data_IF_562033621328
#
_entry.id   IF_562033621328
#
_cell.length_a   1.000
_cell.length_b   1.000
_cell.length_c   1.000
_cell.angle_alpha   90.00
_cell.angle_beta   90.00
_cell.angle_gamma   90.00
#
_symmetry.space_group_name_H-M   'P 1'
#
loop_
_entity.id
_entity.type
_entity.pdbx_description
1 polymer ?
#
# COMPACT_ATOMS: atom_id res chain seq x y z
N UNK A 1 -10.22 20.13 28.31
CA UNK A 1 -9.47 20.28 27.55
C UNK A 1 -8.52 19.37 27.49
N UNK A 2 -7.76 18.88 25.84
CA UNK A 2 -7.12 18.20 25.96
C UNK A 2 -5.32 18.00 26.15
N UNK A 3 -5.06 17.44 27.10
CA UNK A 3 -3.81 18.00 27.81
C UNK A 3 -2.62 17.82 27.34
N UNK A 4 -3.41 17.01 26.05
CA UNK A 4 -1.57 17.36 24.90
C UNK A 4 -1.80 18.54 24.40
N UNK A 5 -3.02 19.22 24.03
CA UNK A 5 -2.70 20.52 23.26
C UNK A 5 -2.01 21.77 24.46
N UNK A 6 -2.09 21.21 25.86
CA UNK A 6 -1.36 22.29 26.65
C UNK A 6 -0.23 22.49 26.92
N UNK A 7 0.23 20.79 26.65
CA UNK A 7 2.01 20.87 26.84
C UNK A 7 2.83 21.42 25.60
N UNK A 8 2.10 21.30 24.27
CA UNK A 8 2.53 21.47 23.45
C UNK A 8 2.67 23.52 23.08
N UNK A 9 2.30 24.09 24.18
CA UNK A 9 2.08 25.19 23.79
C UNK A 9 2.83 25.87 24.77
N UNK A 10 3.35 25.22 25.73
CA UNK A 10 4.60 25.79 26.89
C UNK A 10 6.31 25.20 26.67
N UNK A 11 6.07 24.36 26.19
CA UNK A 11 7.47 23.21 26.45
C UNK A 11 7.93 23.54 24.59
N UNK A 12 9.04 24.31 25.03
CA UNK A 12 9.78 24.20 23.46
C UNK A 12 10.41 22.83 22.96
N UNK A 13 9.78 22.96 20.95
CA UNK A 13 10.21 21.79 20.70
C UNK A 13 11.23 20.89 20.92
N UNK A 14 12.31 21.73 20.93
CA UNK A 14 13.61 20.58 21.43
C UNK A 14 13.55 19.85 22.50
N UNK A 15 12.73 19.97 23.91
CA UNK A 15 12.25 19.83 24.65
C UNK A 15 11.55 18.18 24.44
N UNK A 16 10.01 18.68 23.57
CA UNK A 16 9.29 18.07 23.78
C UNK A 16 9.36 16.72 22.92
N UNK A 17 10.38 16.24 21.82
CA UNK A 17 11.36 14.89 21.56
C UNK A 17 11.66 13.89 22.26
N UNK A 18 12.83 14.26 23.25
CA UNK A 18 12.67 13.25 24.29
C UNK A 18 11.86 12.48 25.04
N UNK A 19 10.54 13.47 26.00
CA UNK A 19 9.90 13.15 26.20
C UNK A 19 8.92 12.21 25.60
N UNK A 20 8.41 12.81 24.25
CA UNK A 20 7.45 12.06 23.65
C UNK A 20 8.56 10.43 23.28
N UNK A 21 9.80 10.51 22.97
CA UNK A 21 10.16 9.47 22.68
C UNK A 21 10.26 8.43 24.24
N UNK A 22 10.42 8.99 25.42
CA UNK A 22 10.78 7.99 26.58
C UNK A 22 8.82 7.91 26.62
N UNK A 23 8.18 8.57 26.62
CA UNK A 23 6.66 8.15 26.90
C UNK A 23 6.69 6.92 25.63
N UNK A 24 6.41 6.67 24.65
CA UNK A 24 6.29 5.90 23.57
C UNK A 24 6.63 4.95 24.15
N UNK A 25 8.12 4.39 24.20
CA UNK A 25 8.88 3.64 24.78
C UNK A 25 8.25 3.49 25.76
N UNK A 26 7.64 3.85 27.30
CA UNK A 26 7.25 3.00 28.38
C UNK A 26 5.88 2.23 27.82
N UNK A 27 4.76 3.30 27.20
CA UNK A 27 4.12 2.75 26.62
C UNK A 27 4.07 1.68 25.94
N UNK A 28 5.03 1.24 25.02
CA UNK A 28 5.47 -0.17 24.60
C UNK A 28 5.69 -0.95 25.66
N UNK A 29 6.42 -0.59 26.60
CA UNK A 29 6.67 -2.21 27.46
C UNK A 29 5.60 -2.02 28.11
N UNK A 30 4.24 -1.35 28.71
CA UNK A 30 3.43 -1.59 29.28
C UNK A 30 2.41 -2.52 28.70
N UNK A 31 2.25 -2.53 27.60
CA UNK A 31 1.39 -3.08 26.34
C UNK A 31 1.96 -4.80 26.37
N UNK A 32 3.24 -4.80 26.41
CA UNK A 32 4.02 -5.72 25.85
C UNK A 32 3.84 -6.60 27.28
N UNK A 33 3.91 -6.03 28.38
CA UNK A 33 3.59 -6.82 29.92
C UNK A 33 2.19 -7.39 29.94
N UNK A 34 1.34 -6.65 29.59
CA UNK A 34 0.12 -6.30 30.01
C UNK A 34 -0.59 -7.91 28.99
N UNK A 35 0.29 -7.95 27.56
CA UNK A 35 -0.15 -8.91 26.65
C UNK A 35 0.88 -10.19 27.05
N UNK A 36 1.81 -10.26 28.05
CA UNK A 36 2.62 -11.25 28.18
C UNK A 36 4.07 -11.23 27.11
N UNK A 37 3.87 -10.15 26.35
CA UNK A 37 5.45 -10.09 25.04
C UNK A 37 4.44 -11.73 24.59
N UNK A 38 3.65 -11.68 23.64
CA UNK A 38 3.32 -12.04 22.83
C UNK A 38 4.40 -11.99 21.57
N UNK A 39 5.06 -11.35 20.85
CA UNK A 39 5.96 -11.29 20.12
C UNK A 39 7.26 -12.18 20.23
N UNK A 40 7.89 -12.31 21.30
CA UNK A 40 8.45 -13.01 21.57
C UNK A 40 8.70 -14.53 21.21
N UNK A 41 7.65 -15.07 21.24
CA UNK A 41 7.01 -17.02 20.49
C UNK A 41 6.93 -16.62 18.92
N UNK A 42 6.54 -15.58 18.41
CA UNK A 42 5.95 -15.29 16.96
C UNK A 42 7.69 -15.28 16.10
N UNK A 43 7.09 -15.58 14.84
CA UNK A 43 8.17 -15.16 13.62
C UNK A 43 7.27 -13.95 13.05
N UNK A 44 8.32 -13.46 12.75
CA UNK A 44 7.34 -12.19 12.29
C UNK A 44 7.78 -11.61 10.72
N UNK A 45 7.39 -11.81 9.40
CA UNK A 45 8.30 -10.56 8.64
C UNK A 45 7.43 -8.78 8.01
N UNK A 46 8.25 -8.67 8.36
CA UNK A 46 7.37 -6.31 8.11
C UNK A 46 7.75 -6.27 6.54
N UNK A 47 6.95 -5.68 6.70
CA UNK A 47 6.81 -5.23 4.77
C UNK A 47 6.85 -3.45 5.39
N UNK A 48 7.59 -2.69 4.34
CA UNK A 48 7.56 -1.04 4.67
C UNK A 48 7.87 -0.54 2.53
N UNK A 49 7.90 0.53 2.69
CA UNK A 49 7.78 1.16 1.16
C UNK A 49 6.84 2.19 1.18
N UNK A 50 6.74 2.65 -0.04
CA UNK A 50 5.58 3.52 -0.17
C UNK A 50 4.66 3.00 -0.80
N UNK A 51 4.72 2.42 -1.73
CA UNK A 51 3.60 1.68 -2.86
C UNK A 51 4.32 0.15 -2.38
N UNK A 52 2.60 -0.44 -2.47
CA UNK A 52 2.53 -2.07 -2.93
C UNK A 52 2.87 -2.94 -1.47
N UNK A 53 2.98 -2.41 -0.68
CA UNK A 53 2.78 -2.99 0.99
C UNK A 53 2.18 -3.85 1.24
N UNK A 54 0.45 -3.67 1.35
CA UNK A 54 -0.62 -4.83 1.32
C UNK A 54 -0.65 -5.68 0.39
N UNK A 55 -0.31 -5.64 -1.06
CA UNK A 55 -0.13 -6.15 -1.73
C UNK A 55 0.74 -7.62 -1.80
N UNK A 56 1.86 -6.91 -1.37
CA UNK A 56 3.48 -7.91 -1.26
C UNK A 56 2.94 -8.94 0.66
N UNK A 57 2.26 -8.18 1.74
CA UNK A 57 1.76 -9.02 2.57
C UNK A 57 0.83 -9.87 2.51
N UNK A 58 -0.28 -9.76 1.21
CA UNK A 58 -1.46 -10.87 0.65
C UNK A 58 -0.41 -11.99 -0.26
N UNK A 59 0.63 -11.75 -0.89
CA UNK A 59 1.05 -12.39 -1.55
C UNK A 59 1.87 -12.98 -0.86
N UNK A 60 2.85 -12.93 0.66
CA UNK A 60 3.81 -13.50 1.63
C UNK A 60 2.89 -14.66 2.12
N UNK A 61 1.28 -14.10 2.59
CA UNK A 61 0.48 -14.93 2.95
C UNK A 61 0.45 -15.58 2.55
N UNK A 62 -0.18 -15.47 0.86
CA UNK A 62 -0.49 -16.80 0.27
C UNK A 62 0.32 -17.85 -0.12
N UNK A 63 2.00 -17.31 -0.11
CA UNK A 63 2.68 -18.05 -0.39
C UNK A 63 2.97 -19.01 0.72
N UNK A 64 3.17 -18.38 2.02
CA UNK A 64 3.13 -18.96 3.32
C UNK A 64 2.02 -20.27 3.28
N UNK A 65 0.94 -19.64 3.72
CA UNK A 65 -0.55 -20.54 3.14
C UNK A 65 0.00 -21.49 2.44
N UNK A 66 0.16 -21.63 1.41
CA UNK A 66 0.37 -22.75 0.36
C UNK A 66 1.56 -23.82 0.66
N UNK A 67 2.61 -23.29 1.51
CA UNK A 67 4.03 -24.28 2.17
C UNK A 67 3.18 -24.44 3.54
N UNK A 68 1.80 -24.30 3.62
CA UNK A 68 1.44 -25.55 4.77
C UNK A 68 1.65 -24.60 6.32
N UNK A 69 1.96 -23.44 6.46
CA UNK A 69 2.06 -22.91 7.58
C UNK A 69 0.85 -21.70 7.90
N UNK A 70 0.87 -21.54 9.33
CA UNK A 70 -0.52 -20.83 9.55
C UNK A 70 0.31 -19.26 9.87
N UNK A 71 -0.74 -18.64 9.18
CA UNK A 71 -0.34 -16.98 9.37
C UNK A 71 -1.20 -16.20 10.14
N UNK A 72 -1.01 -14.79 10.58
CA UNK A 72 -1.75 -13.90 10.88
C UNK A 72 -1.17 -12.47 10.18
N UNK A 73 -2.11 -11.75 9.60
CA UNK A 73 -1.51 -10.56 8.60
C UNK A 73 -2.46 -9.38 9.23
N UNK A 74 -1.85 -7.99 9.36
CA UNK A 74 -1.85 -7.49 9.67
C UNK A 74 -1.31 -6.04 8.55
N UNK A 75 -2.25 -5.44 8.01
CA UNK A 75 -2.43 -4.53 7.14
C UNK A 75 -3.50 -3.44 7.08
N UNK A 76 -3.08 -2.38 6.01
CA UNK A 76 -3.95 -1.38 5.84
C UNK A 76 -5.51 -1.50 5.65
N UNK A 77 -5.28 -2.80 4.96
CA UNK A 77 -6.61 -3.03 4.28
C UNK A 77 -7.30 -4.09 4.99
N UNK A 78 -7.04 -5.03 6.00
CA UNK A 78 -7.25 -6.34 6.88
C UNK A 78 -6.34 -6.52 7.87
N UNK A 79 -7.33 -7.30 8.77
CA UNK A 79 -6.36 -8.45 9.45
C UNK A 79 -7.24 -9.52 9.40
N UNK A 80 -6.01 -10.29 9.47
CA UNK A 80 -6.35 -11.83 9.27
C UNK A 80 -5.46 -12.50 10.07
N UNK A 81 -6.28 -13.66 11.07
CA UNK A 81 -5.51 -14.84 11.94
C UNK A 81 -6.19 -16.16 11.18
N UNK A 82 -5.00 -16.99 10.80
CA UNK A 82 -5.40 -18.20 10.03
C UNK A 82 -6.08 -17.88 8.63
N UNK A 83 -7.75 -18.34 8.93
CA UNK A 83 -8.36 -17.89 7.65
C UNK A 83 -9.27 -16.58 8.26
N UNK A 84 -9.46 -16.23 9.05
CA UNK A 84 -10.49 -15.63 9.85
C UNK A 84 -10.23 -13.75 9.41
N UNK A 85 -10.68 -13.49 8.01
CA UNK A 85 -10.45 -11.79 7.64
C UNK A 85 -11.11 -10.90 8.14
N UNK A 86 -10.77 -10.05 8.60
CA UNK A 86 -11.49 -8.83 9.31
C UNK A 86 -11.16 -7.55 8.33
N UNK A 87 -11.91 -6.52 7.62
CA UNK A 87 -11.76 -5.26 7.19
C UNK A 87 -10.80 -4.61 8.79
N UNK A 88 -9.98 -3.91 8.06
CA UNK A 88 -9.25 -2.77 8.65
C UNK A 88 -9.92 -1.23 9.25
N UNK A 89 -11.24 -1.13 10.10
CA UNK A 89 -11.80 -0.07 10.02
C UNK A 89 -10.99 1.08 10.67
N UNK A 90 -9.17 1.08 10.97
CA UNK A 90 -8.98 2.00 11.73
C UNK A 90 -8.25 3.05 10.71
N UNK A 91 -7.89 2.98 9.34
CA UNK A 91 -7.39 3.62 8.17
C UNK A 91 -5.85 3.80 8.91
N UNK A 92 -5.99 2.85 9.77
CA UNK A 92 -4.39 3.67 9.72
C UNK A 92 -3.75 1.83 9.97
N UNK A 93 -2.42 1.86 9.36
CA UNK A 93 -1.54 0.70 9.41
C UNK A 93 -1.20 0.26 10.40
N UNK A 94 -1.04 0.82 11.18
CA UNK A 94 -0.39 0.23 12.59
C UNK A 94 -1.27 1.31 13.20
N UNK A 95 -2.09 1.20 13.94
CA UNK A 95 -3.03 2.04 15.11
C UNK A 95 -2.25 2.93 15.99
N UNK A 96 -1.95 1.52 16.89
CA UNK A 96 -1.41 1.64 18.43
C UNK A 96 -0.62 0.46 18.60
N UNK A 97 0.33 0.40 19.15
CA UNK A 97 1.39 -0.20 20.39
C UNK A 97 0.14 -1.39 20.87
N UNK A 98 -1.15 -0.70 21.19
CA UNK A 98 -1.62 -1.38 22.29
C UNK A 98 -2.99 -2.31 20.96
N UNK A 99 -3.26 -1.86 20.17
CA UNK A 99 -3.74 -2.71 18.87
C UNK A 99 -2.57 -3.75 18.12
N UNK A 100 -1.47 -3.85 18.00
CA UNK A 100 -0.01 -4.61 17.70
C UNK A 100 -0.32 -5.25 18.56
N UNK A 101 0.08 -5.48 20.09
CA UNK A 101 0.28 -6.37 20.80
C UNK A 101 -0.74 -6.96 21.11
N UNK A 102 -2.22 -6.64 21.17
CA UNK A 102 -3.41 -7.17 21.44
C UNK A 102 -3.06 -8.55 20.30
N UNK A 103 -3.22 -7.91 18.65
CA UNK A 103 -2.99 -8.77 17.64
C UNK A 103 -2.18 -10.09 18.23
N UNK A 104 -0.79 -9.56 18.16
CA UNK A 104 0.51 -10.35 18.47
C UNK A 104 -0.35 -11.77 19.51
N UNK A 105 -1.45 -11.10 20.35
CA UNK A 105 -1.49 -11.76 21.24
C UNK A 105 -2.38 -13.02 21.27
N UNK A 106 -3.38 -12.13 20.30
CA UNK A 106 -4.38 -13.24 19.57
C UNK A 106 -3.97 -14.18 18.35
N UNK A 107 -2.71 -14.00 17.70
CA UNK A 107 -2.31 -14.70 16.71
C UNK A 107 -1.41 -15.88 17.56
N UNK A 108 -0.87 -15.88 18.81
CA UNK A 108 -0.05 -16.70 19.65
C UNK A 108 -1.52 -17.64 19.92
N UNK A 109 -2.17 -17.33 20.29
CA UNK A 109 -3.46 -18.27 20.78
C UNK A 109 -3.83 -19.01 19.93
N UNK A 110 -4.09 -18.50 18.55
CA UNK A 110 -4.48 -19.41 17.30
C UNK A 110 -3.35 -20.13 16.70
N UNK A 111 -1.70 -20.01 17.67
CA UNK A 111 -1.21 -21.18 17.43
C UNK A 111 -0.33 -20.52 15.78
N UNK A 112 -0.22 -19.35 14.99
CA UNK A 112 0.26 -19.59 13.84
C UNK A 112 1.78 -19.82 14.37
N UNK A 113 2.37 -19.96 12.45
CA UNK A 113 3.61 -19.67 12.72
C UNK A 113 4.46 -18.59 12.29
N UNK A 114 3.33 -17.49 11.57
CA UNK A 114 4.35 -16.37 11.22
C UNK A 114 3.35 -15.26 11.43
N UNK A 115 3.81 -13.88 11.88
CA UNK A 115 2.76 -12.86 11.27
C UNK A 115 3.48 -11.95 10.59
N UNK A 116 2.68 -11.91 9.16
CA UNK A 116 2.96 -10.19 8.35
C UNK A 116 2.57 -9.61 8.85
N UNK A 117 3.14 -8.07 8.90
CA UNK A 117 3.19 -7.05 9.54
C UNK A 117 3.65 -5.97 8.04
N UNK A 118 2.13 -5.13 7.90
CA UNK A 118 2.75 -3.95 7.13
C UNK A 118 2.62 -2.62 7.98
N UNK A 119 4.11 -2.36 7.44
CA UNK A 119 4.50 -0.68 8.80
C UNK A 119 4.78 0.19 7.45
N UNK A 120 4.45 1.04 7.53
CA UNK A 120 4.85 2.58 7.57
C UNK A 120 5.60 3.33 8.14
N UNK A 121 6.50 4.36 7.13
CA UNK A 121 7.75 5.04 7.70
C UNK A 121 7.28 5.90 9.66
N UNK A 122 5.77 5.71 8.90
CA UNK A 122 5.44 7.15 10.56
C UNK A 122 5.65 5.67 11.64
N UNK A 123 4.66 4.50 11.78
CA UNK A 123 4.86 3.47 12.61
C UNK A 123 6.54 3.71 12.71
N UNK A 124 7.37 3.02 11.96
CA UNK A 124 8.57 3.01 12.50
C UNK A 124 9.55 4.57 13.52
N UNK A 125 9.29 5.11 12.79
CA UNK A 125 9.96 6.44 13.41
C UNK A 125 8.93 7.02 14.27
N UNK A 126 7.25 6.81 14.79
CA UNK A 126 6.84 6.88 15.94
C UNK A 126 7.06 5.55 17.29
N UNK A 127 7.87 4.42 16.80
CA UNK A 127 7.89 3.30 17.82
C UNK A 127 6.32 2.30 17.94
N UNK A 128 5.69 2.33 16.79
CA UNK A 128 4.75 1.95 17.34
C UNK A 128 4.89 0.50 17.07
N UNK A 129 5.09 -0.17 16.53
CA UNK A 129 6.45 -1.60 16.95
C UNK A 129 7.67 -1.60 17.89
N UNK A 130 7.52 -1.08 19.01
CA UNK A 130 8.41 -1.13 19.71
C UNK A 130 8.87 -2.30 20.49
N UNK A 131 9.39 -3.25 20.50
CA UNK A 131 9.80 -4.34 20.76
C UNK A 131 9.19 -5.90 20.36
N UNK A 132 9.16 -5.17 18.65
CA UNK A 132 9.03 -6.44 17.80
C UNK A 132 10.34 -6.93 17.29
N UNK A 133 10.74 -7.73 16.78
CA UNK A 133 11.96 -7.85 16.18
C UNK A 133 11.61 -8.75 15.04
N UNK A 134 11.54 -8.34 13.61
CA UNK A 134 11.35 -8.88 12.57
C UNK A 134 12.49 -10.01 12.53
N UNK A 135 11.96 -11.36 11.80
CA UNK A 135 13.04 -12.20 11.48
C UNK A 135 13.07 -11.79 9.89
N UNK A 136 12.38 -11.19 9.19
CA UNK A 136 12.70 -10.38 7.73
C UNK A 136 12.11 -9.51 7.49
N UNK A 137 12.76 -8.02 6.62
CA UNK A 137 12.57 -7.65 6.40
C UNK A 137 12.31 -6.82 5.16
N UNK A 138 11.23 -6.44 4.66
CA UNK A 138 10.83 -5.77 3.33
C UNK A 138 10.78 -4.41 3.36
N UNK A 139 11.63 -4.15 1.49
CA UNK A 139 11.39 -2.59 1.34
C UNK A 139 10.95 -2.77 0.09
N UNK A 140 9.71 -2.41 -0.11
CA UNK A 140 9.12 -2.74 -1.68
C UNK A 140 9.62 -1.32 -2.58
N UNK A 141 9.93 -0.26 -2.31
CA UNK A 141 9.77 0.45 -2.81
C UNK A 141 10.11 2.02 -1.90
N UNK A 142 10.57 3.26 -2.81
CA UNK A 142 10.64 4.50 -2.14
C UNK A 142 10.30 5.72 -3.48
N UNK A 143 8.94 6.06 -3.01
CA UNK A 143 8.69 6.94 -4.17
C UNK A 143 8.32 8.37 -3.04
N UNK A 144 8.11 10.08 -4.05
CA UNK A 144 8.05 10.82 -3.01
C UNK A 144 6.72 10.58 -2.75
N UNK A 145 6.43 10.41 -1.12
CA UNK A 145 5.07 10.38 -0.01
C UNK A 145 5.59 11.43 1.40
N UNK A 146 4.51 11.85 2.21
CA UNK A 146 4.75 11.72 3.26
C UNK A 146 5.86 12.34 3.70
N UNK A 147 6.40 14.29 2.99
CA UNK A 147 7.43 15.09 3.01
C UNK A 147 6.89 16.18 3.70
N UNK A 148 5.70 16.38 4.33
CA UNK A 148 4.68 16.83 5.36
C UNK A 148 5.33 16.74 6.36
N UNK A 149 5.72 15.38 6.66
CA UNK A 149 6.08 14.72 7.93
C UNK A 149 7.78 14.64 7.79
N UNK A 150 8.10 13.85 7.30
CA UNK A 150 9.95 13.70 6.94
C UNK A 150 10.65 14.63 6.58
N UNK A 151 10.21 15.72 6.22
CA UNK A 151 10.47 17.04 5.29
C UNK A 151 11.01 16.64 3.95
N UNK A 152 12.52 15.25 4.40
CA UNK A 152 12.82 15.34 2.85
C UNK A 152 12.90 13.87 2.60
N UNK A 153 13.26 13.24 1.00
CA UNK A 153 12.82 11.97 1.11
C UNK A 153 14.41 11.09 1.65
N UNK A 154 15.22 11.64 1.95
CA UNK A 154 16.60 11.17 3.01
C UNK A 154 15.99 10.55 4.18
N UNK A 155 15.49 11.74 4.93
CA UNK A 155 14.96 11.23 6.16
C UNK A 155 13.66 10.17 6.08
N UNK A 156 12.96 10.05 4.87
CA UNK A 156 12.03 9.39 4.44
C UNK A 156 12.73 8.33 4.46
N UNK A 157 13.80 7.89 4.08
CA UNK A 157 14.33 6.60 3.47
C UNK A 157 15.35 5.57 5.24
N UNK A 158 15.90 7.13 6.12
CA UNK A 158 16.30 6.44 7.15
C UNK A 158 14.97 5.89 8.18
N UNK A 159 13.71 6.81 7.62
CA UNK A 159 12.76 6.26 8.61
C UNK A 159 12.46 4.83 8.44
N UNK A 160 12.77 3.90 7.18
CA UNK A 160 11.95 3.07 6.97
C UNK A 160 13.70 2.36 6.80
N UNK A 161 14.84 2.04 7.13
CA UNK A 161 16.22 2.00 7.30
C UNK A 161 15.73 1.43 9.00
N UNK A 162 15.62 1.91 9.75
CA UNK A 162 15.30 1.63 10.76
C UNK A 162 14.81 0.52 11.26
N UNK A 163 14.12 0.06 10.44
CA UNK A 163 13.41 -1.14 10.41
C UNK A 163 14.56 -2.13 10.79
N UNK A 164 15.47 -1.94 10.35
CA UNK A 164 16.77 -3.18 10.20
C UNK A 164 17.62 -2.53 11.43
N UNK A 165 18.33 -1.50 11.77
CA UNK A 165 19.04 -1.05 12.59
C UNK A 165 18.37 -0.90 13.70
N UNK A 166 17.30 -0.36 14.33
CA UNK A 166 16.81 -0.21 15.06
C UNK A 166 15.68 -1.26 15.75
N UNK A 167 14.97 -1.58 14.51
CA UNK A 167 14.25 -3.26 14.96
C UNK A 167 14.58 -4.45 14.72
N UNK A 168 15.87 -4.26 14.39
CA UNK A 168 16.64 -5.80 14.32
C UNK A 168 16.25 -6.76 13.33
N UNK A 169 15.81 -6.37 12.20
CA UNK A 169 15.40 -7.33 10.98
C UNK A 169 16.59 -7.83 10.63
N UNK A 170 16.52 -9.13 10.83
CA UNK A 170 17.95 -10.42 10.19
C UNK A 170 17.97 -10.45 8.88
N UNK A 171 17.18 -10.13 8.24
CA UNK A 171 17.15 -10.57 6.77
C UNK A 171 16.60 -9.10 6.08
N UNK A 172 17.25 -8.63 4.91
CA UNK A 172 16.71 -7.43 4.03
C UNK A 172 16.00 -7.82 2.83
N UNK A 173 14.92 -7.79 2.30
CA UNK A 173 14.66 -7.66 1.04
C UNK A 173 13.97 -6.64 0.09
N UNK A 174 15.30 -6.57 -0.64
CA UNK A 174 15.59 -4.81 -1.56
C UNK A 174 15.27 -5.09 -2.67
N UNK A 175 14.42 -4.06 -3.23
CA UNK A 175 14.41 -3.90 -4.65
C UNK A 175 15.54 -3.14 -5.23
N UNK A 176 16.71 -3.98 -6.28
CA UNK A 176 17.55 -3.32 -7.17
C UNK A 176 17.22 -2.32 -7.60
N UNK A 177 15.79 -2.28 -8.27
CA UNK A 177 15.65 -1.13 -9.42
C UNK A 177 14.90 0.05 -9.15
N UNK A 178 15.28 0.51 -8.12
CA UNK A 178 14.73 1.09 -7.12
C UNK A 178 15.56 2.24 -7.04
N UNK A 179 15.67 3.40 -7.31
CA UNK A 179 16.59 4.60 -7.10
C UNK A 179 17.14 4.83 -6.18
N UNK A 180 16.59 4.24 -4.90
CA UNK A 180 17.08 4.40 -3.44
C UNK A 180 17.98 2.97 -2.71
N UNK A 181 17.86 1.94 -3.84
CA UNK A 181 18.55 0.91 -3.39
C UNK A 181 20.34 0.50 -2.84
N UNK A 182 20.95 1.79 -4.04
CA UNK A 182 21.76 2.30 -2.58
C UNK A 182 22.15 2.75 -1.50
N UNK A 183 21.06 3.80 -1.40
CA UNK A 183 20.94 4.06 0.12
C UNK A 183 20.74 2.86 1.34
N UNK A 184 19.29 2.23 0.75
CA UNK A 184 19.17 0.84 1.68
C UNK A 184 20.48 0.21 1.78
N UNK A 185 20.96 -0.16 0.63
CA UNK A 185 21.95 -1.20 0.86
C UNK A 185 22.84 -0.92 1.60
N UNK A 186 23.96 0.39 0.97
CA UNK A 186 24.63 0.99 2.23
C UNK A 186 24.41 1.22 3.90
N UNK A 187 23.07 1.17 3.95
CA UNK A 187 22.94 1.86 5.42
C UNK A 187 22.29 0.23 6.28
N UNK A 188 22.43 -0.81 5.69
CA UNK A 188 21.60 -1.40 6.34
C UNK A 188 23.14 -3.25 6.56
N UNK A 189 23.33 -3.12 7.25
CA UNK A 189 24.70 -4.43 7.27
C UNK A 189 24.03 -6.01 7.50
N UNK A 190 22.94 -6.18 7.67
CA UNK A 190 22.20 -7.38 7.95
C UNK A 190 22.19 -7.93 6.48
N UNK A 191 21.82 -9.12 6.56
CA UNK A 191 21.77 -10.31 5.20
C UNK A 191 21.13 -9.52 4.17
N UNK A 192 21.56 -9.29 3.02
CA UNK A 192 20.21 -8.82 2.08
C UNK A 192 20.43 -10.05 0.70
N UNK A 193 18.83 -9.46 0.67
CA UNK A 193 18.53 -10.40 -1.03
C UNK A 193 17.58 -9.33 -2.35
N UNK A 194 18.47 -9.01 -2.73
CA UNK A 194 18.03 -8.22 -4.03
C UNK A 194 16.96 -8.57 -4.88
N UNK A 195 16.23 -7.88 -5.40
CA UNK A 195 15.13 -8.71 -6.48
C UNK A 195 15.31 -7.64 -7.60
N UNK A 196 14.38 -7.75 -8.94
CA UNK A 196 14.49 -6.81 -9.67
C UNK A 196 15.06 -7.42 -11.19
N UNK A 197 14.57 -6.48 -12.34
CA UNK A 197 15.11 -7.15 -13.77
C UNK A 197 17.28 -6.44 -13.90
N UNK A 198 17.71 -5.38 -12.50
CA UNK A 198 18.68 -5.37 -12.90
C UNK A 198 19.64 -6.78 -12.57
N UNK A 199 21.06 -6.35 -13.73
CA UNK A 199 21.90 -7.95 -13.56
C UNK A 199 22.69 -8.22 -12.28
N UNK A 200 22.51 -7.31 -11.75
CA UNK A 200 22.99 -7.64 -10.03
C UNK A 200 22.10 -8.01 -9.70
N UNK A 201 21.31 -8.26 -9.51
CA UNK A 201 19.50 -8.93 -8.45
C UNK A 201 19.60 -9.95 -8.40
N UNK A 202 20.01 -10.43 -7.06
CA UNK A 202 20.39 -12.03 -6.54
C UNK A 202 19.05 -12.75 -7.33
N UNK A 203 17.55 -12.31 -6.95
CA UNK A 203 16.48 -12.56 -7.46
C UNK A 203 16.26 -12.04 -8.57
N UNK A 204 16.50 -12.49 -9.33
CA UNK A 204 16.29 -11.53 -11.34
C UNK A 204 15.46 -11.82 -11.81
N UNK A 205 14.84 -10.56 -12.51
CA UNK A 205 13.16 -10.89 -12.62
C UNK A 205 13.82 -10.75 -14.55
N UNK A 206 12.92 -11.65 -14.92
CA UNK A 206 13.28 -11.44 -16.79
C UNK A 206 11.71 -12.43 -17.32
N UNK A 207 11.76 -12.50 -18.94
CA UNK A 207 10.59 -12.78 -19.83
C UNK A 207 8.92 -12.14 -19.55
N UNK A 208 8.90 -10.77 -19.31
CA UNK A 208 7.68 -10.34 -18.39
C UNK A 208 7.08 -10.33 -19.69
N UNK A 209 5.86 -11.11 -19.16
CA UNK A 209 4.25 -10.84 -20.21
C UNK A 209 3.31 -10.64 -19.77
N UNK A 210 2.81 -9.70 -19.81
CA UNK A 210 0.66 -8.48 -19.12
C UNK A 210 0.15 -9.12 -19.97
N UNK A 211 -0.99 -9.67 -19.46
CA UNK A 211 -2.03 -9.84 -19.83
C UNK A 211 -3.36 -9.06 -19.62
N UNK A 212 -4.63 -9.36 -19.85
CA UNK A 212 -5.74 -8.94 -18.82
C UNK A 212 -6.34 -9.89 -17.79
N UNK A 213 -5.90 -11.23 -17.80
CA UNK A 213 -5.98 -11.95 -16.73
C UNK A 213 -4.62 -12.06 -15.84
N UNK A 214 -3.67 -10.98 -15.98
CA UNK A 214 -2.27 -11.55 -14.55
C UNK A 214 -1.57 -11.50 -15.77
N UNK A 215 -0.28 -12.01 -15.00
CA UNK A 215 1.07 -11.55 -15.26
C UNK A 215 2.09 -13.11 -15.43
N UNK A 216 2.81 -13.00 -16.63
CA UNK A 216 3.69 -14.17 -16.34
C UNK A 216 4.86 -13.94 -16.40
N UNK A 217 5.98 -14.12 -15.39
CA UNK A 217 7.74 -13.77 -15.64
C UNK A 217 8.67 -14.90 -15.07
N UNK A 218 9.88 -14.79 -15.78
CA UNK A 218 10.27 -15.79 -14.87
C UNK A 218 11.35 -15.11 -13.95
N UNK A 219 11.51 -15.64 -12.89
CA UNK A 219 12.91 -15.09 -12.02
C UNK A 219 13.91 -15.84 -11.67
N UNK A 220 15.05 -15.75 -11.40
CA UNK A 220 15.98 -16.85 -11.23
C UNK A 220 16.38 -17.13 -9.80
N UNK A 221 16.23 -18.46 -9.95
CA UNK A 221 16.50 -19.45 -8.16
C UNK A 221 17.27 -19.98 -8.22
N UNK A 222 18.17 -19.81 -7.61
CA UNK A 222 20.11 -20.71 -7.67
C UNK A 222 20.11 -19.74 -9.17
N UNK A 223 20.50 -21.55 -9.84
CA UNK A 223 21.29 -20.92 -11.52
C UNK A 223 20.46 -21.24 -12.47
N UNK A 224 18.99 -21.28 -11.62
CA UNK A 224 17.79 -21.52 -12.99
C UNK A 224 16.96 -20.70 -12.75
N UNK A 225 16.30 -20.32 -14.07
CA UNK A 225 15.10 -19.60 -14.22
C UNK A 225 13.77 -19.85 -14.62
N UNK A 226 12.59 -19.55 -13.51
CA UNK A 226 11.97 -20.77 -12.95
C UNK A 226 10.51 -19.46 -13.17
N UNK A 227 9.72 -20.22 -14.16
CA UNK A 227 8.52 -19.22 -14.30
C UNK A 227 7.34 -19.40 -13.28
N UNK A 228 7.12 -17.99 -13.14
CA UNK A 228 5.23 -17.69 -12.55
C UNK A 228 4.70 -17.43 -13.04
N UNK A 229 2.98 -17.28 -12.42
CA UNK A 229 2.10 -16.72 -13.51
C UNK A 229 1.46 -16.13 -11.50
N UNK A 230 0.96 -14.86 -12.32
CA UNK A 230 -0.12 -14.26 -11.25
C UNK A 230 -1.21 -13.56 -11.76
N UNK A 231 -2.09 -13.77 -11.11
CA UNK A 231 -3.55 -12.93 -11.36
C UNK A 231 -3.99 -11.43 -11.25
N UNK A 232 -3.12 -10.64 -10.57
CA UNK A 232 -2.76 -9.55 -10.63
C UNK A 232 -2.05 -8.99 -11.35
N UNK A 233 -2.84 -7.80 -11.98
CA UNK A 233 -2.39 -7.04 -13.11
C UNK A 233 -1.20 -6.15 -12.84
N UNK A 234 -0.61 -6.03 -13.72
CA UNK A 234 0.90 -4.99 -14.14
C UNK A 234 2.26 -4.99 -13.41
N UNK A 235 2.90 -4.17 -13.90
CA UNK A 235 4.00 -4.92 -13.50
C UNK A 235 5.04 -4.74 -12.32
N UNK A 236 4.19 -3.74 -11.66
CA UNK A 236 4.52 -3.53 -10.08
C UNK A 236 4.02 -4.69 -9.12
N UNK A 237 2.63 -5.13 -9.70
CA UNK A 237 2.54 -6.58 -8.65
C UNK A 237 3.45 -8.13 -9.03
N UNK A 238 4.16 -8.16 -10.47
CA UNK A 238 5.38 -8.71 -10.45
C UNK A 238 6.45 -8.09 -9.22
N UNK A 239 6.77 -7.69 -9.09
CA UNK A 239 7.30 -7.10 -7.87
C UNK A 239 6.93 -6.93 -6.97
N UNK A 240 5.58 -7.13 -6.77
CA UNK A 240 5.09 -7.43 -5.15
C UNK A 240 5.57 -9.01 -4.98
N UNK A 241 5.25 -9.56 -5.98
CA UNK A 241 5.39 -11.14 -6.19
C UNK A 241 6.73 -11.72 -5.60
N UNK A 242 7.79 -11.09 -6.34
CA UNK A 242 9.36 -11.16 -6.44
C UNK A 242 9.83 -11.16 -4.74
N UNK A 243 8.93 -10.03 -4.18
CA UNK A 243 8.87 -10.08 -2.73
C UNK A 243 8.79 -10.92 -1.90
N UNK A 244 7.43 -11.58 -1.83
CA UNK A 244 6.84 -12.93 -1.67
C UNK A 244 7.92 -14.29 -2.08
N UNK A 245 8.36 -14.43 -3.42
CA UNK A 245 9.29 -15.12 -3.70
C UNK A 245 10.31 -15.43 -2.91
N UNK A 246 11.40 -14.06 -3.01
CA UNK A 246 12.42 -13.94 -1.93
C UNK A 246 11.93 -14.51 -0.38
N UNK A 247 11.04 -14.04 0.06
CA UNK A 247 10.52 -14.49 1.52
C UNK A 247 10.45 -15.95 1.57
N UNK A 248 9.51 -16.10 0.59
CA UNK A 248 9.43 -17.77 0.51
C UNK A 248 10.75 -18.92 0.18
N UNK A 249 12.12 -18.75 -0.65
CA UNK A 249 13.18 -19.07 -0.28
C UNK A 249 14.10 -18.90 0.84
N UNK A 250 14.00 -17.74 1.43
CA UNK A 250 14.76 -17.52 2.80
C UNK A 250 13.76 -18.22 3.67
N UNK A 251 12.79 -18.50 3.99
CA UNK A 251 12.00 -19.38 4.47
C UNK A 251 12.38 -21.13 4.36
N UNK A 252 12.82 -20.72 3.38
CA UNK A 252 13.29 -22.95 2.86
C UNK A 252 12.06 -23.30 2.63
N UNK A 253 10.88 -22.67 2.03
CA UNK A 253 9.26 -23.14 1.24
C UNK A 253 10.26 -24.15 -0.15
N UNK A 254 9.70 -24.96 -0.51
CA UNK A 254 9.68 -25.76 -1.67
C UNK A 254 9.08 -24.99 -2.80
N UNK A 255 10.25 -24.91 -4.04
CA UNK A 255 9.53 -23.76 -5.14
C UNK A 255 8.28 -23.54 -5.71
N UNK A 256 7.42 -25.03 -6.06
CA UNK A 256 6.09 -25.73 -6.16
C UNK A 256 5.11 -24.76 -5.84
N UNK A 257 5.25 -24.73 -4.20
CA UNK A 257 4.75 -23.96 -3.09
C UNK A 257 4.43 -22.83 -3.24
N UNK A 258 5.42 -21.89 -3.42
CA UNK A 258 6.10 -20.50 -3.76
C UNK A 258 4.82 -20.27 -5.17
N UNK A 259 5.30 -21.33 -6.27
CA UNK A 259 4.41 -21.18 -7.53
C UNK A 259 3.25 -20.71 -6.95
N UNK A 260 2.23 -22.11 -6.45
CA UNK A 260 1.03 -21.93 -6.30
C UNK A 260 0.44 -20.82 -5.15
N UNK A 261 1.36 -20.61 -3.97
CA UNK A 261 1.10 -19.20 -3.25
C UNK A 261 0.89 -18.41 -4.42
N UNK A 262 2.01 -17.83 -5.29
CA UNK A 262 2.15 -16.77 -5.97
C UNK A 262 0.64 -16.72 -7.09
N UNK A 263 0.33 -17.80 -7.50
CA UNK A 263 -0.92 -18.17 -8.66
C UNK A 263 -1.74 -18.05 -7.55
N UNK A 264 -2.36 -18.37 -6.56
CA UNK A 264 -3.58 -18.59 -5.76
C UNK A 264 -4.15 -17.18 -5.46
N UNK A 265 -3.08 -15.97 -5.50
CA UNK A 265 -3.48 -14.96 -5.17
C UNK A 265 -4.82 -14.07 -6.53
N UNK A 266 -6.15 -14.15 -6.12
CA UNK A 266 -6.77 -13.66 -7.09
C UNK A 266 -6.99 -12.26 -6.89
N UNK A 267 -6.78 -11.60 -5.65
CA UNK A 267 -7.91 -10.26 -5.62
C UNK A 267 -6.70 -9.94 -4.16
N UNK A 268 -6.76 -8.23 -3.57
CA UNK A 268 -6.33 -8.26 -3.02
C UNK A 268 -7.31 -6.41 -2.40
N UNK A 269 -8.28 -6.57 -1.40
CA UNK A 269 -9.14 -5.43 -1.60
C UNK A 269 -8.42 -4.01 -1.96
N UNK A 270 -9.28 -3.68 -2.48
CA UNK A 270 -9.03 -1.97 -3.35
C UNK A 270 -8.01 -1.87 -3.77
N UNK A 271 -7.02 -2.77 -4.59
CA UNK A 271 -5.73 -2.78 -5.00
C UNK A 271 -6.12 -3.07 -6.44
N UNK A 272 -6.76 -2.63 -7.77
CA UNK A 272 -7.04 -2.94 -9.05
C UNK A 272 -8.06 -3.65 -9.19
N UNK A 273 -8.88 -4.03 -8.09
CA UNK A 273 -9.89 -4.87 -7.78
C UNK A 273 -10.84 -4.43 -8.82
N UNK A 274 -11.61 -5.63 -9.63
CA UNK A 274 -12.94 -5.36 -10.50
C UNK A 274 -13.68 -5.42 -10.15
N UNK A 275 -14.54 -4.51 -10.40
CA UNK A 275 -15.73 -4.39 -10.48
C UNK A 275 -16.49 -4.79 -11.60
N UNK A 276 -17.17 -6.42 -11.57
CA UNK A 276 -18.13 -7.11 -12.69
C UNK A 276 -19.38 -7.22 -11.89
N UNK A 277 -20.44 -6.85 -12.80
CA UNK A 277 -22.18 -6.98 -12.49
C UNK A 277 -22.93 -7.19 -14.17
N UNK A 278 -22.07 -7.44 -14.89
CA UNK A 278 -22.62 -8.17 -16.50
C UNK A 278 -22.60 -7.03 -16.91
N UNK A 279 -21.50 -5.84 -16.79
CA UNK A 279 -21.52 -4.46 -17.70
C UNK A 279 -20.82 -4.71 -18.62
N UNK A 280 -20.85 -3.92 -19.99
CA UNK A 280 -19.80 -3.72 -21.00
C UNK A 280 -18.55 -3.36 -20.81
N UNK A 281 -17.81 -2.61 -20.33
CA UNK A 281 -17.02 -2.03 -19.93
C UNK A 281 -16.60 -2.21 -18.56
N UNK A 282 -15.24 -2.35 -18.32
CA UNK A 282 -14.62 -2.50 -17.12
C UNK A 282 -14.25 -1.48 -16.05
N UNK A 283 -15.10 -1.70 -15.11
CA UNK A 283 -14.10 -0.90 -13.68
C UNK A 283 -13.48 -1.68 -12.67
N UNK A 284 -12.44 -0.85 -12.31
CA UNK A 284 -11.70 -1.13 -11.38
C UNK A 284 -11.43 -0.12 -10.22
N UNK A 285 -11.98 -0.68 -9.27
CA UNK A 285 -11.02 0.36 -7.70
C UNK A 285 -9.74 0.03 -7.19
N UNK A 286 -8.76 1.24 -6.66
CA UNK A 286 -7.66 1.05 -6.55
C UNK A 286 -7.07 2.07 -5.43
N UNK A 287 -6.61 2.05 -4.58
CA UNK A 287 -6.10 2.97 -3.36
C UNK A 287 -4.74 3.84 -3.97
N UNK A 288 -4.93 4.74 -5.48
CA UNK A 288 -3.31 5.06 -6.07
C UNK A 288 -4.01 6.32 -5.48
N UNK A 289 -3.07 6.92 -4.68
CA UNK A 289 -3.05 8.53 -3.85
C UNK A 289 -1.96 8.93 -4.45
N UNK A 290 -0.49 8.60 -5.28
CA UNK A 290 0.63 9.23 -5.00
C UNK A 290 0.78 9.30 -6.87
N UNK A 291 1.26 10.27 -7.21
CA UNK A 291 2.09 10.43 -8.48
C UNK A 291 1.94 9.11 -9.20
N UNK A 292 3.48 8.48 -8.66
CA UNK A 292 3.84 7.16 -9.14
C UNK A 292 2.77 5.76 -9.33
N UNK A 293 1.75 5.72 -8.43
CA UNK A 293 0.70 5.06 -8.06
C UNK A 293 -0.22 5.22 -8.94
N UNK A 294 -0.54 6.19 -9.69
CA UNK A 294 -1.16 6.65 -10.31
C UNK A 294 -1.07 6.25 -12.21
N UNK A 295 0.29 7.02 -12.27
CA UNK A 295 0.87 6.04 -13.12
C UNK A 295 1.17 5.18 -13.81
N UNK A 296 1.52 3.97 -12.55
CA UNK A 296 1.51 2.73 -12.70
C UNK A 296 0.05 2.12 -12.80
N UNK A 297 -0.98 2.70 -12.26
CA UNK A 297 -2.30 1.92 -12.62
C UNK A 297 -2.50 2.31 -14.00
N UNK A 298 -2.40 2.76 -14.40
CA UNK A 298 -3.16 3.93 -16.04
C UNK A 298 -2.46 3.59 -16.82
N UNK A 299 -1.11 3.44 -16.50
CA UNK A 299 -0.21 2.98 -17.87
C UNK A 299 -0.48 1.27 -17.96
N UNK A 300 -0.77 1.15 -16.96
CA UNK A 300 -0.89 -0.75 -16.86
C UNK A 300 -2.02 -1.24 -17.50
N UNK A 301 -3.55 -0.27 -17.73
CA UNK A 301 -4.65 0.02 -17.75
C UNK A 301 -4.66 0.02 -19.65
N UNK A 302 -3.93 1.24 -19.60
CA UNK A 302 -4.35 1.64 -20.92
C UNK A 302 -3.60 0.29 -22.33
N UNK A 303 -2.68 -0.73 -22.19
CA UNK A 303 -2.28 -1.44 -22.92
C UNK A 303 -3.50 -2.71 -22.99
N UNK A 304 -4.45 -2.95 -21.91
CA UNK A 304 -5.49 -3.70 -22.35
C UNK A 304 -7.14 -3.01 -21.93
N UNK A 305 -7.20 -1.66 -22.00
CA UNK A 305 -8.63 -0.98 -22.40
C UNK A 305 -8.40 -0.79 -24.02
N UNK A 306 -10.01 -1.29 -24.55
CA UNK A 306 -9.76 -1.22 -26.24
C UNK A 306 -10.49 0.05 -26.49
N UNK A 307 -11.15 0.81 -25.79
CA UNK A 307 -11.88 1.59 -25.96
C UNK A 307 -10.93 2.79 -24.82
N UNK A 308 -12.04 4.32 -24.28
CA UNK A 308 -11.47 4.95 -23.47
C UNK A 308 -11.08 4.57 -21.76
N UNK A 309 -10.34 4.67 -21.79
CA UNK A 309 -9.51 5.08 -20.78
C UNK A 309 -10.03 6.28 -19.43
N UNK A 310 -10.86 6.12 -18.64
CA UNK A 310 -11.67 7.06 -18.09
C UNK A 310 -10.97 6.91 -16.36
N UNK A 311 -10.95 7.67 -15.57
CA UNK A 311 -10.55 8.07 -14.32
C UNK A 311 -11.46 8.56 -13.17
N UNK A 312 -11.75 8.33 -12.39
CA UNK A 312 -12.22 9.22 -11.01
C UNK A 312 -11.76 9.27 -9.79
N UNK A 313 -11.21 10.22 -9.82
CA UNK A 313 -9.90 10.47 -8.46
C UNK A 313 -10.16 12.00 -8.29
N UNK A 314 -9.05 12.29 -6.59
CA UNK A 314 -8.72 12.71 -6.35
C UNK A 314 -7.47 13.24 -5.37
N UNK A 315 -7.34 14.36 -4.50
CA UNK A 315 -6.37 13.91 -3.40
C UNK A 315 -6.99 14.85 -2.25
N UNK A 316 -6.23 13.58 -1.32
CA UNK A 316 -6.82 14.19 0.12
C UNK A 316 -5.84 15.49 0.61
N UNK A 317 -6.97 15.61 1.98
CA UNK A 317 -6.46 17.36 2.13
C UNK A 317 -5.69 16.84 3.85
N UNK A 318 -4.86 17.71 4.76
CA UNK A 318 -4.43 17.58 5.51
C UNK A 318 -3.08 16.90 5.45
N UNK A 319 -2.69 16.95 4.00
CA UNK A 319 -1.46 15.90 3.60
C UNK A 319 -0.11 16.60 2.71
N UNK A 320 0.79 15.92 2.13
CA UNK A 320 1.26 16.64 1.46
C UNK A 320 0.87 16.92 -0.27
N UNK A 321 0.89 18.28 0.16
CA UNK A 321 0.16 19.32 -1.11
C UNK A 321 1.08 19.81 -2.06
N UNK A 322 2.03 19.34 -2.27
CA UNK A 322 3.41 19.67 -3.73
C UNK A 322 2.76 18.26 -4.23
N UNK A 323 2.33 17.17 -3.92
CA UNK A 323 2.06 16.59 -5.12
C UNK A 323 0.44 16.51 -5.70
N UNK A 324 -0.29 17.23 -5.30
CA UNK A 324 -1.62 17.75 -6.38
C UNK A 324 -1.34 18.10 -7.33
N UNK A 325 -0.57 19.44 -7.79
CA UNK A 325 -0.45 19.19 -9.01
C UNK A 325 0.06 18.15 -10.17
N UNK A 326 1.27 17.58 -9.53
CA UNK A 326 1.87 16.53 -10.07
C UNK A 326 0.88 15.49 -10.26
N UNK A 327 0.09 14.85 -9.18
CA UNK A 327 -1.33 13.95 -9.64
C UNK A 327 -2.26 14.37 -10.70
N UNK A 328 -2.53 15.55 -11.19
CA UNK A 328 -3.16 16.03 -12.14
C UNK A 328 -2.64 15.72 -13.19
N UNK A 329 -1.18 16.43 -13.64
CA UNK A 329 0.00 16.30 -14.80
C UNK A 329 -0.42 14.53 -15.24
N UNK A 330 0.07 13.96 -14.49
CA UNK A 330 -0.20 11.90 -14.53
C UNK A 330 -1.40 11.73 -15.07
N UNK A 331 -2.51 12.40 -14.58
CA UNK A 331 -3.68 11.72 -15.28
C UNK A 331 -4.16 12.38 -16.06
N UNK A 332 -3.84 13.38 -16.65
CA UNK A 332 -3.84 13.65 -17.78
C UNK A 332 -3.16 13.89 -19.19
N UNK A 333 -2.17 13.26 -18.83
CA UNK A 333 -0.80 12.24 -19.64
C UNK A 333 -1.42 11.04 -19.87
N UNK A 334 -2.43 10.55 -19.28
CA UNK A 334 -2.62 8.66 -19.38
C UNK A 334 -3.93 8.28 -19.74
N UNK A 335 -4.93 9.49 -19.34
CA UNK A 335 -6.48 9.07 -19.15
C UNK A 335 -6.93 10.00 -20.09
N UNK A 336 -7.63 9.17 -20.86
CA UNK A 336 -8.94 9.91 -22.02
C UNK A 336 -9.96 10.50 -21.12
N UNK A 337 -10.31 10.22 -20.26
CA UNK A 337 -10.96 11.08 -19.86
C UNK A 337 -11.24 11.28 -18.36
N UNK A 338 -11.43 12.47 -17.53
CA UNK A 338 -11.24 12.43 -16.11
C UNK A 338 -12.34 13.08 -15.22
N UNK A 339 -12.73 12.48 -14.51
CA UNK A 339 -14.11 12.91 -13.46
C UNK A 339 -12.90 13.52 -12.14
N UNK A 340 -12.66 14.76 -11.98
CA UNK A 340 -12.15 14.80 -10.80
C UNK A 340 -13.05 15.41 -9.69
N UNK A 341 -12.70 15.00 -8.99
CA UNK A 341 -13.65 15.10 -7.38
C UNK A 341 -12.79 14.88 -6.36
N UNK A 342 -13.78 15.10 -5.09
CA UNK A 342 -13.01 15.16 -3.81
C UNK A 342 -12.63 13.69 -3.41
N UNK A 343 -11.53 13.57 -2.39
CA UNK A 343 -11.41 11.80 -1.90
C UNK A 343 -11.58 12.24 -0.45
N UNK A 344 -10.49 12.43 0.43
CA UNK A 344 -10.63 12.74 1.99
C UNK A 344 -10.27 14.25 1.87
N UNK A 345 -11.00 15.33 2.37
CA UNK A 345 -10.63 16.63 2.07
C UNK A 345 -9.77 16.91 4.16
N UNK A 346 -10.46 15.88 5.11
CA UNK A 346 -9.90 16.06 6.33
C UNK A 346 -10.30 17.63 6.65
N UNK A 347 -9.57 18.78 7.36
CA UNK A 347 -10.26 19.77 7.82
C UNK A 347 -9.98 21.10 6.68
N UNK A 348 -9.61 20.79 5.33
CA UNK A 348 -8.93 21.54 4.25
C UNK A 348 -10.56 21.91 3.46
N UNK A 349 -10.42 22.91 2.27
CA UNK A 349 -11.04 23.49 1.69
C UNK A 349 -11.11 22.56 0.32
N UNK A 350 -12.63 22.37 0.94
CA UNK A 350 -12.27 20.97 -0.76
C UNK A 350 -12.38 21.08 -1.94
N UNK A 351 -12.67 22.52 -2.26
CA UNK A 351 -12.67 23.23 -3.61
C UNK A 351 -10.98 23.42 -3.88
N UNK A 352 -10.56 24.33 -2.86
CA UNK A 352 -8.57 24.38 -2.79
C UNK A 352 -8.00 23.19 -3.55
N UNK A 353 -8.30 22.01 -2.66
CA UNK A 353 -7.61 20.66 -3.18
C UNK A 353 -8.02 20.29 -4.62
N UNK A 354 -9.35 20.53 -5.14
CA UNK A 354 -9.12 19.97 -6.81
C UNK A 354 -8.74 21.08 -7.70
N UNK A 355 -8.78 22.70 -7.03
CA UNK A 355 -7.89 23.78 -7.73
C UNK A 355 -7.12 23.28 -7.96
N UNK A 356 -5.45 22.97 -7.07
CA UNK A 356 -4.13 22.63 -6.93
C UNK A 356 -4.19 21.14 -8.11
N UNK A 357 -5.06 20.31 -7.82
CA UNK A 357 -4.97 19.18 -8.64
C UNK A 357 -5.31 19.79 -10.31
N UNK A 358 -6.74 20.51 -10.26
CA UNK A 358 -6.89 21.05 -11.59
C UNK A 358 -6.09 21.54 -12.43
N UNK A 359 -4.84 22.81 -11.89
CA UNK A 359 -4.12 23.13 -11.97
C UNK A 359 -3.04 22.47 -13.10
N UNK A 360 -2.41 21.10 -12.25
CA UNK A 360 -1.50 20.05 -13.21
C UNK A 360 -2.64 19.59 -14.39
N UNK A 361 -3.63 19.34 -14.43
CA UNK A 361 -4.34 18.51 -15.49
C UNK A 361 -4.42 20.12 -16.60
N UNK A 362 -4.50 20.83 -16.43
CA UNK A 362 -4.53 22.47 -17.29
C UNK A 362 -3.47 22.30 -17.98
N UNK A 363 -1.91 22.39 -17.25
CA UNK A 363 -0.62 22.18 -17.42
C UNK A 363 -0.47 21.72 -19.01
N UNK A 364 -0.90 20.47 -18.88
CA UNK A 364 -0.97 19.52 -20.07
C UNK A 364 -2.62 19.82 -21.19
N UNK A 365 -2.98 20.64 -21.10
CA UNK A 365 -4.12 20.66 -21.74
C UNK A 365 -5.37 19.63 -22.02
N UNK A 366 -5.70 19.23 -20.72
CA UNK A 366 -6.45 18.02 -21.02
C UNK A 366 -8.03 18.58 -20.52
N UNK A 367 -7.75 20.19 -20.53
CA UNK A 367 -9.47 20.75 -20.09
C UNK A 367 -10.62 20.37 -20.18
N UNK A 368 -10.52 19.76 -21.64
CA UNK A 368 -11.45 19.77 -22.41
C UNK A 368 -12.13 18.18 -22.39
N UNK A 369 -11.42 17.33 -21.40
CA UNK A 369 -11.74 16.24 -21.45
C UNK A 369 -11.83 15.85 -19.99
N UNK A 370 -11.90 17.12 -18.96
CA UNK A 370 -12.01 16.82 -17.56
C UNK A 370 -13.53 17.63 -16.86
N UNK A 371 -14.20 16.73 -16.21
CA UNK A 371 -15.51 17.21 -15.73
C UNK A 371 -14.83 17.27 -14.09
N UNK A 372 -15.69 18.41 -13.35
CA UNK A 372 -14.99 18.63 -11.75
C UNK A 372 -16.82 18.71 -11.17
N UNK A 373 -16.76 17.95 -10.15
CA UNK A 373 -17.69 17.25 -9.41
C UNK A 373 -17.54 17.96 -7.51
N UNK A 374 -18.18 18.61 -7.24
CA UNK A 374 -18.25 18.43 -5.74
C UNK A 374 -18.25 17.09 -5.12
N UNK A 375 -19.48 16.27 -5.65
CA UNK A 375 -19.78 14.99 -5.11
C UNK A 375 -19.26 14.04 -5.62
N UNK A 376 -18.40 13.18 -5.31
CA UNK A 376 -17.53 11.62 -5.44
C UNK A 376 -18.92 10.90 -6.13
N UNK A 377 -20.06 10.89 -5.61
CA UNK A 377 -21.03 9.56 -5.89
C UNK A 377 -21.33 10.44 -7.24
N UNK A 378 -21.87 11.53 -7.56
CA UNK A 378 -22.08 12.03 -9.05
C UNK A 378 -21.20 11.62 -9.96
N UNK A 379 -19.67 11.88 -9.52
CA UNK A 379 -18.36 11.78 -10.31
C UNK A 379 -18.78 10.25 -11.20
N UNK A 380 -19.08 9.34 -10.09
CA UNK A 380 -18.48 7.99 -9.91
C UNK A 380 -19.99 7.89 -11.49
N UNK A 381 -21.10 7.87 -11.00
CA UNK A 381 -22.38 8.16 -11.77
C UNK A 381 -22.39 8.43 -12.95
N UNK A 382 -21.89 9.75 -13.02
CA UNK A 382 -21.37 10.39 -14.77
C UNK A 382 -20.68 9.59 -14.63
N UNK A 383 -19.39 9.08 -14.99
CA UNK A 383 -18.39 8.34 -15.57
C UNK A 383 -18.94 6.65 -15.89
N UNK A 384 -20.14 6.02 -15.41
CA UNK A 384 -20.29 5.06 -16.01
C UNK A 384 -21.80 5.40 -16.77
N UNK A 385 -22.72 6.60 -16.81
CA UNK A 385 -23.44 7.20 -17.72
C UNK A 385 -22.81 7.28 -19.19
N UNK A 386 -21.50 7.71 -19.36
CA UNK A 386 -20.72 8.35 -20.60
C UNK A 386 -19.80 6.89 -21.37
N UNK A 387 -19.58 5.74 -20.42
CA UNK A 387 -19.05 4.79 -20.54
C UNK A 387 -19.66 3.54 -21.77
N UNK A 388 -18.88 3.57 -22.76
CA UNK A 388 -19.12 2.80 -23.70
C UNK A 388 -18.61 1.24 -23.90
N UNK A 389 -18.95 0.54 -24.82
CA UNK A 389 -18.87 -0.98 -24.89
C UNK A 389 -17.01 -1.14 -25.19
N UNK A 390 -16.40 -1.59 -23.88
CA UNK A 390 -14.44 -1.67 -24.40
C UNK A 390 -13.80 -0.64 -23.25
N UNK A 391 -14.58 0.77 -22.81
CA UNK A 391 -13.87 1.43 -22.12
C UNK A 391 -13.65 0.61 -20.87
N UNK A 392 -12.98 1.49 -20.07
CA UNK A 392 -12.31 1.04 -18.49
C UNK A 392 -12.25 2.31 -17.99
N UNK A 393 -12.90 2.40 -16.29
CA UNK A 393 -12.95 2.93 -15.46
C UNK A 393 -12.74 2.91 -14.63
N UNK A 394 -11.22 3.46 -14.07
CA UNK A 394 -10.63 3.50 -13.04
C UNK A 394 -10.93 4.31 -11.52
N UNK A 395 -11.65 4.34 -10.68
CA UNK A 395 -11.60 4.83 -9.65
C UNK A 395 -10.74 5.00 -8.55
N UNK A 396 -10.48 6.10 -7.92
CA UNK A 396 -9.06 5.81 -7.11
C UNK A 396 -9.19 6.95 -5.83
N UNK A 397 -8.32 6.48 -5.24
CA UNK A 397 -8.21 7.40 -3.78
C UNK A 397 -8.55 6.06 -2.70
N UNK A 398 -9.86 5.45 -2.81
CA UNK A 398 -10.56 5.26 -1.17
C UNK A 398 -10.39 4.21 -1.52
N UNK A 399 -10.12 3.21 -2.25
CA UNK A 399 -9.77 2.05 -2.19
C UNK A 399 -11.18 0.87 -1.25
N UNK A 400 -10.03 0.46 -0.29
CA UNK A 400 -10.56 -0.72 0.87
C UNK A 400 -11.45 0.12 1.89
N UNK A 401 -11.56 1.79 1.97
CA UNK A 401 -11.89 2.57 3.06
C UNK A 401 -13.05 2.29 2.80
N UNK A 402 -13.95 2.11 4.35
CA UNK A 402 -15.56 2.46 4.78
C UNK A 402 -16.04 3.80 5.06
N UNK A 403 -15.21 4.48 4.95
CA UNK A 403 -16.03 6.01 5.44
C UNK A 403 -14.45 7.33 4.67
N UNK A 404 -15.12 7.78 4.45
CA UNK A 404 -14.02 9.07 4.15
C UNK A 404 -14.19 10.33 5.14
N UNK A 405 -13.24 10.85 5.49
CA UNK A 405 -13.01 12.12 6.47
C UNK A 405 -13.45 13.47 5.48
N UNK A 406 -14.74 13.53 5.66
CA UNK A 406 -14.91 15.00 5.16
C UNK A 406 -15.47 16.24 5.98
N UNK A 407 -14.81 17.28 6.27
CA UNK A 407 -14.77 18.43 6.90
C UNK A 407 -14.45 18.08 8.49
N UNK A 408 -13.53 17.16 8.82
CA UNK A 408 -12.99 16.86 10.15
C UNK A 408 -14.10 15.27 10.70
N UNK A 409 -14.75 15.03 9.79
CA UNK A 409 -16.23 13.97 10.29
C UNK A 409 -15.54 12.84 9.67
N UNK A 410 -16.11 11.80 9.98
CA UNK A 410 -15.94 10.83 9.48
C UNK A 410 -17.76 10.48 8.90
N UNK A 411 -17.67 10.43 7.26
CA UNK A 411 -19.01 9.79 6.52
C UNK A 411 -18.98 8.47 6.08
N UNK A 412 -19.83 7.53 6.27
CA UNK A 412 -19.89 6.52 6.00
C UNK A 412 -19.69 6.38 4.43
N UNK A 413 -18.96 5.31 3.87
CA UNK A 413 -18.58 5.63 1.91
C UNK A 413 -18.05 3.89 1.65
N UNK A 414 -18.09 3.44 1.00
CA UNK A 414 -17.30 1.96 0.72
C UNK A 414 -17.61 2.06 -1.31
N UNK A 415 -16.52 2.63 -1.75
CA UNK A 415 -16.42 2.97 -3.24
C UNK A 415 -16.86 1.74 -3.61
N UNK A 416 -16.46 0.03 -3.43
CA UNK A 416 -16.78 -0.57 -4.21
C UNK A 416 -18.45 -1.20 -4.35
N UNK A 417 -19.23 -1.07 -2.83
CA UNK A 417 -20.65 -1.25 -2.75
C UNK A 417 -20.99 -0.12 -3.85
N UNK A 418 -20.62 1.40 -3.72
CA UNK A 418 -21.12 2.11 -4.76
C UNK A 418 -21.34 1.91 -6.01
N UNK A 419 -20.37 1.51 -6.56
CA UNK A 419 -19.92 1.21 -7.87
C UNK A 419 -20.55 -0.48 -8.17
N UNK A 420 -21.17 -1.41 -7.41
CA UNK A 420 -22.24 -2.52 -7.83
C UNK A 420 -23.31 -2.50 -7.68
N UNK A 421 -23.53 -1.41 -6.95
CA UNK A 421 -25.04 -0.29 -6.88
C UNK A 421 -25.66 -0.04 -7.98
N UNK A 422 -24.44 1.10 -8.57
CA UNK A 422 -24.98 2.02 -9.82
C UNK A 422 -24.90 0.97 -10.70
N UNK A 423 -23.79 -0.22 -11.26
CA UNK A 423 -24.01 -0.65 -12.00
C UNK A 423 -25.16 -2.23 -12.26
N UNK A 424 -25.74 -1.89 -11.31
CA UNK A 424 -27.00 -3.11 -11.01
C UNK A 424 -28.41 -2.20 -11.67
N UNK A 425 -28.45 -0.72 -11.33
CA UNK A 425 -29.55 0.09 -11.74
C UNK A 425 -29.28 0.25 -13.05
N UNK A 426 -28.13 0.51 -13.72
CA UNK A 426 -27.77 0.71 -15.58
C UNK A 426 -28.12 -0.61 -16.15
#
# INVERSE_FOLDING_TARGET
MNPKKVVKKVVPKSAIKPIETVYRKSRGVVWQTRYGFPANSLKMIAITGTNGKTTTASYVNSVLKAGGLKTAVYTTAYYEIDDERVPNNSHMTVASQRAVQKFFANAKKAGVDWVILEVTSHALHQGRIAGLKPEIGVVTNLTQEHLDYHKTMEEYAKAKVSLFTKYGAKTAILNHDDKWHHFFASNITQKQISFGENSDSKLKLKNIKLTANGSRFDALIGDEYINFSTQLLGKFNIYNALCAIAVGQEIGLKIDKIKEGIASLKSVPGRMEEIDEGQNFTVLVDFAITPDALENALTTLRPMTKGKLAIVFGATGDRDASKRSVMGEVVAENADHIYLTDDETYTEDPKSIRDEVYKGIASKNARSNTQVFDDRFEAIKKSFEDAKRGDTILLTGIGHENYRNMGGKKVPWDEREIARNLLKQG
#
